data_IF_803324342726
#
_entry.id   IF_803324342726
#
_cell.length_a   1.000
_cell.length_b   1.000
_cell.length_c   1.000
_cell.angle_alpha   90.00
_cell.angle_beta   90.00
_cell.angle_gamma   90.00
#
_symmetry.space_group_name_H-M   'P 1'
#
loop_
_entity.id
_entity.type
_entity.pdbx_description
1 polymer ?
#
# COMPACT_ATOMS: atom_id res chain seq x y z
N UNK A 1 20.70 35.39 -46.44
CA UNK A 1 19.41 34.62 -46.32
C UNK A 1 20.34 32.97 -45.60
N UNK A 2 19.44 33.16 -44.48
CA UNK A 2 20.00 32.25 -43.80
C UNK A 2 19.09 31.30 -43.53
N UNK A 3 19.57 29.43 -43.99
CA UNK A 3 18.93 28.44 -43.73
C UNK A 3 19.41 27.60 -42.67
N UNK A 4 18.52 27.46 -41.97
CA UNK A 4 19.21 26.59 -40.62
C UNK A 4 18.01 25.02 -40.92
N UNK A 5 18.98 24.48 -41.06
CA UNK A 5 18.78 23.02 -40.69
C UNK A 5 17.57 22.52 -39.08
N UNK A 6 16.75 22.15 -38.94
CA UNK A 6 16.76 21.41 -37.37
C UNK A 6 16.94 20.05 -37.67
N UNK A 7 18.23 19.99 -36.92
CA UNK A 7 18.80 18.57 -36.27
C UNK A 7 17.79 17.77 -35.66
N UNK A 8 17.01 17.12 -36.14
CA UNK A 8 15.97 16.07 -35.32
C UNK A 8 16.62 14.64 -34.65
N UNK A 9 16.80 15.20 -33.15
CA UNK A 9 17.71 14.30 -32.60
C UNK A 9 16.79 13.29 -31.72
N UNK A 10 15.77 12.32 -32.02
CA UNK A 10 14.85 11.27 -31.27
C UNK A 10 15.64 10.43 -30.32
N UNK A 11 15.06 11.01 -29.12
CA UNK A 11 15.80 10.69 -27.73
C UNK A 11 14.84 9.38 -27.70
N UNK A 12 15.12 8.24 -28.47
CA UNK A 12 13.79 6.53 -27.97
C UNK A 12 14.19 6.49 -26.05
N UNK A 13 13.91 7.27 -24.71
CA UNK A 13 14.32 6.58 -23.90
C UNK A 13 13.53 5.61 -23.33
N UNK A 14 14.25 4.35 -24.10
CA UNK A 14 13.30 2.43 -23.32
C UNK A 14 13.67 2.78 -22.40
N UNK A 15 12.19 2.83 -21.39
CA UNK A 15 12.17 2.46 -20.06
C UNK A 15 12.12 1.27 -19.81
N UNK A 16 12.91 0.23 -19.64
CA UNK A 16 13.04 -0.55 -19.10
C UNK A 16 12.46 -0.90 -18.29
N UNK A 17 11.30 -1.27 -18.15
CA UNK A 17 10.30 -1.23 -16.37
C UNK A 17 10.71 -2.86 -16.40
N UNK A 18 11.94 -3.27 -15.63
CA UNK A 18 12.23 -4.47 -14.89
C UNK A 18 11.36 -4.04 -13.75
N UNK A 19 10.38 -5.34 -14.15
CA UNK A 19 9.29 -5.60 -12.26
C UNK A 19 10.38 -6.57 -11.94
N UNK A 20 10.87 -5.96 -11.11
CA UNK A 20 11.64 -6.66 -9.99
C UNK A 20 11.06 -7.51 -9.12
N UNK A 21 11.16 -9.34 -9.58
CA UNK A 21 10.43 -10.87 -8.48
C UNK A 21 10.98 -10.01 -7.04
N UNK A 22 9.94 -9.52 -6.88
CA UNK A 22 9.69 -9.09 -4.78
C UNK A 22 10.54 -10.63 -4.65
N UNK A 23 11.58 -10.74 -4.13
CA UNK A 23 12.19 -11.71 -3.19
C UNK A 23 11.20 -11.49 -1.73
N UNK A 24 11.30 -12.89 -1.54
CA UNK A 24 10.47 -12.85 0.30
C UNK A 24 11.25 -12.40 1.20
N UNK A 25 10.94 -11.06 1.95
CA UNK A 25 11.48 -10.59 3.21
C UNK A 25 12.26 -11.24 3.67
N UNK A 26 13.43 -10.71 4.09
CA UNK A 26 14.65 -11.43 4.95
C UNK A 26 14.49 -11.23 6.46
N UNK A 27 14.32 -9.87 6.32
CA UNK A 27 14.56 -8.73 7.46
C UNK A 27 13.29 -9.59 8.30
N UNK A 28 14.30 -9.28 9.74
CA UNK A 28 13.42 -9.89 11.15
C UNK A 28 12.02 -8.90 11.46
N UNK A 29 11.06 -9.31 12.10
CA UNK A 29 10.39 -8.35 12.40
C UNK A 29 10.67 -7.23 13.44
N UNK A 30 11.85 -7.24 13.79
CA UNK A 30 12.33 -6.09 14.78
C UNK A 30 13.36 -5.13 14.18
N UNK A 31 13.55 -5.82 12.90
CA UNK A 31 14.34 -4.85 11.92
C UNK A 31 13.42 -3.66 11.16
N UNK A 32 12.46 -4.83 10.63
CA UNK A 32 11.05 -3.87 10.19
C UNK A 32 10.36 -2.91 10.74
N UNK A 33 10.32 -3.15 12.01
CA UNK A 33 10.03 -1.97 13.30
C UNK A 33 10.98 -1.30 13.29
N UNK A 34 12.18 -1.36 13.25
CA UNK A 34 13.04 -0.16 13.26
C UNK A 34 12.86 0.41 12.42
N UNK A 35 13.05 0.17 11.06
CA UNK A 35 12.47 1.13 9.48
C UNK A 35 11.49 1.80 9.67
N UNK A 36 10.16 1.02 10.12
CA UNK A 36 9.02 1.53 10.14
C UNK A 36 8.80 2.74 11.36
N UNK A 37 9.68 2.89 12.49
CA UNK A 37 9.72 4.16 13.19
C UNK A 37 10.81 4.97 12.39
N UNK A 38 11.58 5.14 11.84
CA UNK A 38 12.91 5.64 11.36
C UNK A 38 11.65 6.42 9.68
N UNK A 39 10.82 6.02 9.49
CA UNK A 39 9.86 6.42 8.26
C UNK A 39 8.52 7.06 9.03
N UNK A 40 8.93 7.17 10.06
CA UNK A 40 7.47 8.74 11.17
C UNK A 40 6.72 7.52 11.47
N UNK A 41 6.57 6.29 11.85
CA UNK A 41 6.13 5.44 12.94
C UNK A 41 4.65 5.63 12.51
N UNK A 42 3.98 5.97 11.64
CA UNK A 42 2.34 5.51 11.38
C UNK A 42 2.32 4.70 10.10
N UNK A 43 0.86 4.00 10.88
CA UNK A 43 0.23 2.73 9.80
C UNK A 43 -0.87 3.24 9.89
N UNK A 44 -2.36 3.28 9.13
CA UNK A 44 -3.64 3.26 8.56
C UNK A 44 -3.79 2.04 7.70
N UNK A 45 -4.59 1.12 8.38
CA UNK A 45 -5.14 0.35 7.86
C UNK A 45 -7.00 0.27 7.25
N UNK A 46 -7.31 0.31 6.09
CA UNK A 46 -8.43 0.03 5.99
C UNK A 46 -9.14 -1.69 6.42
N UNK A 47 -9.94 -1.51 7.06
CA UNK A 47 -10.41 -3.18 7.11
C UNK A 47 -11.92 -3.67 6.95
N UNK A 48 -12.40 -4.41 5.97
CA UNK A 48 -13.49 -4.83 5.96
C UNK A 48 -14.19 -5.30 6.96
N UNK A 49 -15.38 -5.04 7.76
CA UNK A 49 -16.02 -5.57 8.90
C UNK A 49 -17.68 -5.00 8.90
N UNK A 50 -17.83 -5.54 9.62
CA UNK A 50 -19.56 -4.99 10.38
C UNK A 50 -19.78 -3.81 11.20
N UNK A 51 -18.90 -3.57 12.00
CA UNK A 51 -18.45 -2.91 13.45
C UNK A 51 -17.19 -2.56 13.08
N UNK A 52 -17.38 -0.89 13.87
CA UNK A 52 -16.07 -0.33 14.40
C UNK A 52 -15.20 -1.20 15.55
N UNK A 53 -15.61 -1.57 16.27
CA UNK A 53 -14.41 -2.75 16.73
C UNK A 53 -14.51 -4.05 16.71
N UNK A 54 -14.86 -4.59 15.54
CA UNK A 54 -14.28 -5.58 15.23
C UNK A 54 -12.98 -6.66 14.87
N UNK A 55 -11.74 -5.36 14.83
CA UNK A 55 -10.66 -5.30 14.69
C UNK A 55 -10.23 -4.75 15.92
N UNK A 56 -10.62 -4.38 17.41
CA UNK A 56 -9.90 -4.19 18.29
C UNK A 56 -8.65 -5.13 18.85
N UNK A 57 -8.87 -6.62 19.10
CA UNK A 57 -7.53 -7.06 19.22
C UNK A 57 -6.86 -6.98 18.35
N UNK A 58 -6.66 -6.93 16.62
CA UNK A 58 -5.79 -6.73 15.80
C UNK A 58 -5.31 -5.55 16.40
N UNK A 59 -5.82 -4.07 16.85
CA UNK A 59 -5.10 -3.17 17.00
C UNK A 59 -4.69 -3.49 18.31
N UNK A 60 -5.01 -4.09 19.62
CA UNK A 60 -4.05 -4.38 20.76
C UNK A 60 -3.13 -5.12 20.95
N UNK A 61 -3.28 -6.21 19.63
CA UNK A 61 -1.82 -6.69 20.07
C UNK A 61 -1.06 -5.69 19.01
N UNK A 62 -1.12 -5.46 17.63
CA UNK A 62 -0.36 -4.74 17.33
C UNK A 62 0.27 -3.42 18.46
N UNK A 63 -0.17 -2.64 18.59
CA UNK A 63 0.14 -1.80 19.06
C UNK A 63 0.90 -1.84 20.66
N UNK A 64 0.52 -3.39 21.20
CA UNK A 64 1.56 -3.86 22.70
C UNK A 64 2.66 -4.50 22.00
N UNK A 65 2.77 -4.90 20.98
CA UNK A 65 4.23 -5.46 20.31
C UNK A 65 4.85 -4.10 19.21
N UNK A 66 4.45 -3.52 18.61
CA UNK A 66 4.91 -2.03 18.47
C UNK A 66 4.76 -0.72 19.15
N UNK A 67 5.17 -0.25 20.06
CA UNK A 67 4.80 0.60 20.69
C UNK A 67 4.80 1.95 20.11
N UNK A 68 6.26 2.25 19.38
CA UNK A 68 6.16 3.37 18.55
C UNK A 68 5.61 3.65 17.36
N UNK A 69 4.56 2.46 17.12
CA UNK A 69 3.82 2.83 15.43
C UNK A 69 2.61 2.92 16.01
N UNK A 70 2.18 4.48 15.93
CA UNK A 70 0.91 4.95 15.81
C UNK A 70 -0.46 4.08 14.67
N UNK A 71 -0.77 3.35 14.99
CA UNK A 71 -1.49 1.84 14.25
C UNK A 71 -3.37 2.91 14.43
N UNK A 72 -3.24 2.83 12.81
CA UNK A 72 -4.62 3.29 12.69
C UNK A 72 -5.57 2.13 12.20
N UNK A 73 -6.70 1.62 12.84
CA UNK A 73 -7.43 0.63 12.01
C UNK A 73 -8.70 1.14 11.48
N UNK A 74 -9.19 1.63 10.70
CA UNK A 74 -10.69 2.05 10.03
C UNK A 74 -11.51 0.35 9.74
N UNK A 75 -12.51 0.39 10.55
CA UNK A 75 -13.85 -0.14 9.98
C UNK A 75 -15.04 0.14 9.50
N UNK A 76 -14.75 -0.59 8.14
CA UNK A 76 -16.15 -0.51 7.23
C UNK A 76 -16.75 -1.99 6.44
N UNK A 77 -17.78 -1.64 5.63
CA UNK A 77 -18.18 -2.81 4.96
C UNK A 77 -17.34 -2.49 3.62
N UNK A 78 -16.69 -3.61 3.48
CA UNK A 78 -15.81 -4.24 2.13
C UNK A 78 -16.19 -3.34 0.67
N UNK A 79 -17.73 -3.48 0.62
CA UNK A 79 -18.32 -2.35 -0.71
C UNK A 79 -18.36 -0.88 -0.30
N UNK A 80 -17.85 -0.26 0.56
CA UNK A 80 -17.86 1.49 0.64
C UNK A 80 -16.15 1.12 0.95
N UNK A 81 -15.39 0.54 1.29
CA UNK A 81 -14.09 0.61 1.18
C UNK A 81 -14.13 0.98 -0.36
N UNK A 82 -14.07 -0.07 -0.91
CA UNK A 82 -13.49 -0.85 -2.26
C UNK A 82 -13.91 1.02 -3.07
N UNK A 83 -15.19 1.54 -2.84
CA UNK A 83 -15.50 2.27 -3.84
C UNK A 83 -14.65 3.88 -2.93
N UNK A 84 -14.59 3.90 -1.75
CA UNK A 84 -13.71 4.88 -0.95
C UNK A 84 -12.29 4.90 -1.71
N UNK A 85 -11.78 3.59 -2.12
CA UNK A 85 -10.14 3.55 -2.28
C UNK A 85 -10.16 3.95 -3.57
N UNK A 86 -11.34 3.50 -4.54
CA UNK A 86 -11.65 4.16 -5.94
C UNK A 86 -11.68 5.40 -6.24
N UNK A 87 -12.50 6.38 -5.34
CA UNK A 87 -12.59 7.80 -5.24
C UNK A 87 -11.10 8.09 -4.56
N UNK A 88 -10.44 7.87 -4.25
CA UNK A 88 -9.01 8.26 -3.47
C UNK A 88 -7.85 8.28 -4.38
N UNK A 89 -7.82 7.12 -5.01
CA UNK A 89 -6.79 6.87 -6.07
C UNK A 89 -6.90 7.83 -7.42
N UNK A 90 -8.45 8.29 -7.75
CA UNK A 90 -9.19 9.29 -8.69
C UNK A 90 -8.71 10.22 -8.71
N UNK A 91 -8.84 10.59 -7.33
CA UNK A 91 -8.77 12.16 -6.84
C UNK A 91 -7.01 12.40 -6.54
N UNK A 92 -6.10 11.42 -5.98
CA UNK A 92 -5.10 11.89 -5.24
C UNK A 92 -4.90 12.25 -4.11
N UNK A 93 -6.31 11.37 -3.09
CA UNK A 93 -6.34 11.40 -1.81
C UNK A 93 -6.07 10.39 -1.02
N UNK A 94 -5.06 9.25 -1.64
CA UNK A 94 -5.32 8.14 -0.82
C UNK A 94 -4.90 8.42 0.63
N UNK A 95 -5.46 7.34 1.23
CA UNK A 95 -5.20 7.77 2.79
C UNK A 95 -4.30 6.36 3.65
N UNK A 96 -4.91 5.13 3.07
CA UNK A 96 -4.39 3.74 3.86
C UNK A 96 -3.24 3.42 2.87
N UNK A 97 -2.76 2.93 4.05
CA UNK A 97 -1.21 2.53 3.70
C UNK A 97 -1.36 0.48 3.44
N UNK A 98 -2.58 0.12 3.92
CA UNK A 98 -2.84 -1.04 3.65
C UNK A 98 -4.40 -1.27 3.75
N UNK A 99 -4.92 -2.00 2.70
CA UNK A 99 -6.47 -2.87 2.22
C UNK A 99 -6.18 -4.26 2.86
N UNK A 100 -7.26 -4.72 3.58
CA UNK A 100 -7.74 -5.64 3.49
C UNK A 100 -9.13 -6.08 3.79
N UNK A 101 -10.03 -6.69 2.58
CA UNK A 101 -11.24 -6.69 2.69
C UNK A 101 -11.59 -8.28 1.63
N UNK A 102 -13.31 -8.27 1.97
CA UNK A 102 -13.47 -9.75 1.43
C UNK A 102 -13.72 -9.43 0.35
N UNK A 103 -14.10 -8.79 -0.69
CA UNK A 103 -14.56 -8.08 -1.85
C UNK A 103 -12.84 -8.31 -2.83
N UNK A 104 -12.22 -9.73 -2.82
CA UNK A 104 -11.33 -10.19 -3.28
C UNK A 104 -11.35 -9.59 -5.06
N UNK A 105 -12.07 -9.51 -5.55
CA UNK A 105 -11.82 -9.41 -7.11
C UNK A 105 -10.94 -7.99 -7.27
N UNK A 106 -11.17 -6.89 -6.33
CA UNK A 106 -10.83 -5.62 -5.94
C UNK A 106 -9.39 -5.52 -5.95
N UNK A 107 -8.37 -6.92 -5.22
CA UNK A 107 -7.04 -6.62 -5.57
C UNK A 107 -6.62 -7.34 -7.34
N UNK A 108 -7.06 -8.15 -7.47
CA UNK A 108 -6.97 -8.17 -9.14
C UNK A 108 -7.14 -7.36 -10.04
N UNK A 109 -7.99 -6.03 -9.99
CA UNK A 109 -8.53 -5.20 -10.82
C UNK A 109 -7.48 -4.26 -10.42
N UNK A 110 -6.96 -3.79 -9.15
CA UNK A 110 -6.08 -2.59 -8.34
C UNK A 110 -4.43 -3.37 -8.76
N UNK A 111 -4.08 -4.53 -8.98
CA UNK A 111 -2.69 -4.98 -9.77
C UNK A 111 -2.65 -4.59 -11.10
N UNK A 112 -3.71 -4.92 -11.69
CA UNK A 112 -3.74 -4.68 -13.22
C UNK A 112 -3.20 -3.08 -13.41
N UNK A 113 -4.42 -2.55 -12.38
CA UNK A 113 -3.89 -0.76 -12.45
C UNK A 113 -2.69 -0.43 -12.09
N UNK A 114 -1.71 -1.46 -11.41
CA UNK A 114 -0.56 -0.84 -10.83
C UNK A 114 -0.29 -0.20 -9.76
N UNK A 115 -1.57 -0.09 -8.86
CA UNK A 115 -1.90 0.95 -7.62
C UNK A 115 -1.13 0.19 -6.20
N UNK A 116 -0.92 -1.07 -6.67
CA UNK A 116 -0.60 -1.94 -5.62
C UNK A 116 1.07 -1.98 -5.31
N UNK A 117 1.76 -2.19 -4.44
CA UNK A 117 3.12 -2.44 -3.87
C UNK A 117 3.13 -3.71 -3.69
N UNK A 118 3.76 -4.94 -5.24
CA UNK A 118 4.52 -6.08 -4.77
C UNK A 118 5.34 -6.45 -4.09
N UNK A 119 4.97 -7.17 -2.82
CA UNK A 119 5.89 -7.07 -1.61
C UNK A 119 5.25 -8.71 -0.92
N UNK A 120 6.19 -9.49 -0.77
CA UNK A 120 6.26 -11.04 -0.47
C UNK A 120 6.61 -10.50 1.08
N UNK A 121 5.67 -11.04 2.26
CA UNK A 121 6.37 -10.71 4.15
C UNK A 121 6.87 -11.68 3.93
N UNK A 122 8.04 -12.10 5.23
CA UNK A 122 8.54 -12.80 5.93
C UNK A 122 7.75 -14.47 5.90
N UNK A 123 8.26 -15.81 5.36
CA UNK A 123 7.35 -16.49 5.37
C UNK A 123 6.41 -16.80 4.34
N UNK A 124 6.03 -16.12 3.40
CA UNK A 124 5.35 -16.39 1.93
C UNK A 124 5.22 -16.99 1.31
N UNK A 125 6.32 -18.17 1.58
CA UNK A 125 6.76 -19.17 0.64
C UNK A 125 5.90 -20.39 1.74
N UNK A 126 5.46 -20.04 2.59
CA UNK A 126 4.57 -20.97 3.57
C UNK A 126 3.32 -21.35 2.97
N UNK A 127 2.24 -19.64 2.52
CA UNK A 127 1.43 -19.80 2.45
C UNK A 127 0.90 -20.20 1.58
N UNK A 128 -0.14 -21.13 1.59
CA UNK A 128 -1.02 -21.87 1.01
C UNK A 128 -1.05 -21.68 -0.78
N UNK A 129 -0.87 -22.29 -1.97
CA UNK A 129 -0.55 -21.66 -2.83
C UNK A 129 -1.89 -21.07 -3.80
N UNK A 130 -3.40 -21.44 -3.15
CA UNK A 130 -4.23 -20.78 -3.36
C UNK A 130 -4.37 -19.35 -2.97
N UNK A 131 -3.82 -18.82 -1.71
CA UNK A 131 -4.06 -17.69 -1.32
C UNK A 131 -2.32 -16.68 -1.70
N UNK A 132 -1.20 -17.24 -2.33
CA UNK A 132 -0.13 -16.67 -2.18
C UNK A 132 0.35 -15.32 -3.39
N UNK A 133 -1.54 -14.12 -3.77
CA UNK A 133 -0.99 -13.25 -4.35
C UNK A 133 0.15 -12.65 -3.51
N UNK A 134 0.81 -11.70 -4.61
CA UNK A 134 1.78 -10.49 -3.95
C UNK A 134 1.55 -9.58 -4.08
N UNK A 135 0.65 -8.80 -3.23
CA UNK A 135 0.35 -7.44 -3.09
C UNK A 135 0.42 -6.99 -1.72
N UNK A 136 0.45 -5.56 -1.72
CA UNK A 136 0.71 -4.72 -0.40
C UNK A 136 0.39 -2.87 -0.93
N UNK A 137 -0.47 -1.85 -0.04
CA UNK A 137 -0.37 -0.54 -0.84
C UNK A 137 1.05 0.12 -1.32
N UNK A 138 0.95 1.21 -1.94
CA UNK A 138 1.52 2.00 -2.61
C UNK A 138 2.71 2.49 -1.47
N UNK A 139 3.92 2.26 -1.98
CA UNK A 139 5.07 3.21 -1.70
C UNK A 139 4.79 4.87 -1.39
N UNK A 140 4.87 5.31 -0.30
CA UNK A 140 4.56 7.06 -0.08
C UNK A 140 6.03 7.51 -0.21
N UNK A 141 6.23 8.05 -1.60
CA UNK A 141 7.05 9.70 -1.30
C UNK A 141 6.34 10.85 -0.93
N UNK A 142 6.47 11.30 0.16
CA UNK A 142 6.06 12.89 0.62
C UNK A 142 4.82 12.38 0.88
N UNK A 143 4.44 12.89 2.16
CA UNK A 143 3.14 13.19 3.39
C UNK A 143 2.78 14.31 3.16
N UNK A 144 2.07 15.08 3.09
CA UNK A 144 1.28 16.46 3.74
C UNK A 144 0.31 16.02 4.90
N UNK A 145 0.76 16.70 6.08
CA UNK A 145 0.04 16.31 7.46
C UNK A 145 -1.50 16.28 7.01
N UNK A 146 -2.54 15.37 7.18
CA UNK A 146 -4.07 15.86 7.23
C UNK A 146 -4.44 16.08 8.54
N UNK A 147 -4.93 17.66 8.64
CA UNK A 147 -5.80 17.77 9.37
C UNK A 147 -6.97 16.53 10.18
N UNK A 148 -6.86 16.53 11.69
CA UNK A 148 -7.62 16.05 11.90
C UNK A 148 -9.34 15.98 12.80
N UNK A 149 -9.79 17.11 11.34
CA UNK A 149 -11.02 17.98 11.87
C UNK A 149 -12.22 17.44 11.03
N UNK A 150 -12.14 16.29 10.07
CA UNK A 150 -13.51 15.90 9.84
C UNK A 150 -13.14 14.59 9.35
N UNK A 151 -13.75 13.73 10.04
CA UNK A 151 -14.08 12.04 9.78
C UNK A 151 -15.39 11.91 10.19
#
# INVERSE_FOLDING_TARGET
>A
MQLFAPLLVVFAILSSATTAKSAEESKTIDDLYTDAVAEGGNLVLYHGGDTPTQQAGLHDAFAQRFPNINFTVVVDYSKYHDVRIDNQLETDTLVPDVVALQTLQDFTRWAKAGVLLPYKPKGFSKIHNSLNVTVVGRAHTERAQPNAANW
#
